data_IF_441608217868
#
_entry.id   IF_441608217868
#
_cell.length_a   1.000
_cell.length_b   1.000
_cell.length_c   1.000
_cell.angle_alpha   90.00
_cell.angle_beta   90.00
_cell.angle_gamma   90.00
#
_symmetry.space_group_name_H-M   'P 1'
#
loop_
_entity.id
_entity.type
_entity.pdbx_description
1 polymer ?
#
# COMPACT_ATOMS: atom_id res chain seq x y z
N UNK A 1 -20.07 -3.00 -6.45
CA UNK A 1 -20.15 -2.19 -5.74
C UNK A 1 -20.63 -1.93 -4.46
N UNK A 2 -20.37 -2.03 -3.54
CA UNK A 2 -20.78 -2.08 -2.19
C UNK A 2 -21.46 -0.56 -1.52
N UNK A 3 -21.32 0.28 -2.54
CA UNK A 3 -21.54 2.00 -1.95
C UNK A 3 -21.95 2.56 -3.48
N UNK A 4 -22.90 2.19 -4.61
CA UNK A 4 -22.68 2.76 -5.82
C UNK A 4 -22.66 4.37 -5.70
N UNK A 5 -23.78 4.93 -5.11
CA UNK A 5 -23.81 6.22 -4.80
C UNK A 5 -22.76 6.73 -4.35
N UNK A 6 -21.83 6.42 -3.98
CA UNK A 6 -20.53 6.80 -3.55
C UNK A 6 -19.44 7.06 -4.48
N UNK A 7 -19.35 5.83 -4.67
CA UNK A 7 -18.10 4.93 -5.64
C UNK A 7 -18.38 5.36 -7.58
N UNK A 8 -19.46 5.87 -7.62
CA UNK A 8 -19.98 6.79 -9.07
C UNK A 8 -20.22 7.87 -9.10
N UNK A 9 -20.54 8.51 -8.22
CA UNK A 9 -20.24 10.15 -7.75
C UNK A 9 -19.61 11.00 -8.42
N UNK A 10 -19.44 11.42 -9.55
CA UNK A 10 -18.74 12.21 -10.53
C UNK A 10 -17.72 12.99 -9.29
N UNK A 11 -16.37 13.21 -9.72
CA UNK A 11 -15.43 13.61 -8.90
C UNK A 11 -15.23 14.97 -8.48
N UNK A 12 -15.56 15.92 -9.39
CA UNK A 12 -15.72 17.07 -9.00
C UNK A 12 -17.10 17.32 -7.70
N UNK A 13 -18.08 16.64 -8.04
CA UNK A 13 -19.26 16.62 -7.02
C UNK A 13 -18.63 15.84 -5.19
N UNK A 14 -17.59 14.81 -5.93
CA UNK A 14 -17.02 14.57 -4.71
C UNK A 14 -15.97 15.25 -3.70
N UNK A 15 -15.18 16.14 -4.49
CA UNK A 15 -14.21 17.43 -3.74
C UNK A 15 -15.26 18.27 -2.99
N UNK A 16 -16.13 18.72 -4.03
CA UNK A 16 -17.02 19.70 -3.00
C UNK A 16 -17.58 19.20 -1.67
N UNK A 17 -17.89 17.91 -1.69
CA UNK A 17 -18.76 17.63 -0.63
C UNK A 17 -17.58 17.23 0.29
N UNK A 18 -16.41 16.86 -0.02
CA UNK A 18 -15.68 16.97 0.39
C UNK A 18 -14.65 18.09 1.26
N UNK A 19 -14.64 19.05 0.80
CA UNK A 19 -14.33 20.27 1.28
C UNK A 19 -15.21 20.94 2.28
N UNK A 20 -16.66 20.48 3.01
CA UNK A 20 -17.34 21.15 4.17
C UNK A 20 -16.90 19.81 4.95
N UNK A 21 -16.41 18.44 4.61
CA UNK A 21 -16.06 17.41 6.06
C UNK A 21 -14.15 17.99 5.96
N UNK A 22 -13.64 18.87 5.20
CA UNK A 22 -12.06 19.29 5.56
C UNK A 22 -11.97 19.97 6.33
N UNK A 23 -13.33 21.41 6.05
CA UNK A 23 -13.50 22.15 7.10
C UNK A 23 -13.48 22.38 8.27
N UNK A 24 -14.37 21.15 8.06
CA UNK A 24 -14.92 21.09 9.95
C UNK A 24 -14.11 19.97 10.93
N UNK A 25 -13.23 19.12 9.97
CA UNK A 25 -12.26 18.55 10.23
C UNK A 25 -10.70 19.25 10.93
N UNK A 26 -10.40 20.70 10.31
CA UNK A 26 -9.05 21.51 10.26
C UNK A 26 -9.57 22.58 11.48
N UNK A 27 -11.21 22.20 11.80
CA UNK A 27 -11.58 23.38 12.99
C UNK A 27 -11.40 22.49 14.07
N UNK A 28 -11.63 21.14 14.42
CA UNK A 28 -11.29 20.26 15.04
C UNK A 28 -9.69 20.05 15.28
N UNK A 29 -9.02 20.18 14.44
CA UNK A 29 -7.92 20.21 14.68
C UNK A 29 -7.16 21.38 15.23
N UNK A 30 -7.32 22.33 15.37
CA UNK A 30 -7.19 24.22 15.38
C UNK A 30 -7.73 23.81 17.36
N UNK A 31 -8.95 23.38 17.19
CA UNK A 31 -9.64 22.78 18.78
C UNK A 31 -8.80 22.02 19.71
N UNK A 32 -7.94 20.93 18.93
CA UNK A 32 -8.18 19.68 19.94
C UNK A 32 -6.47 19.51 19.74
N UNK A 33 -5.61 19.71 18.61
CA UNK A 33 -4.14 19.38 18.64
C UNK A 33 -3.21 20.00 18.45
N UNK A 34 -2.67 19.90 19.79
CA UNK A 34 -1.44 21.11 20.37
C UNK A 34 -0.39 20.84 19.24
N UNK A 35 -0.12 19.49 18.91
CA UNK A 35 0.78 19.50 17.23
C UNK A 35 0.19 20.42 16.22
N UNK A 36 -1.11 20.25 15.99
CA UNK A 36 -1.10 21.42 14.50
C UNK A 36 -1.80 22.26 15.09
N UNK A 37 -2.15 22.82 16.15
CA UNK A 37 -1.68 24.31 16.48
C UNK A 37 -0.49 24.97 16.44
N UNK A 38 0.56 24.15 16.95
CA UNK A 38 1.92 24.58 17.01
C UNK A 38 2.44 24.68 15.19
N UNK A 39 2.04 23.66 14.43
CA UNK A 39 2.40 23.60 13.33
C UNK A 39 1.68 24.59 12.25
N UNK A 40 1.06 24.48 12.52
CA UNK A 40 -0.17 25.67 11.58
C UNK A 40 0.23 27.45 11.95
N UNK A 41 0.48 27.49 13.24
CA UNK A 41 0.48 28.77 13.26
C UNK A 41 2.16 29.25 13.29
N UNK A 42 2.97 28.32 13.40
CA UNK A 42 4.44 28.58 12.65
C UNK A 42 4.65 28.79 11.21
N UNK A 43 3.28 28.48 10.86
CA UNK A 43 3.43 28.42 8.81
C UNK A 43 2.54 30.14 8.98
N UNK A 44 2.27 30.18 9.98
CA UNK A 44 1.21 31.55 9.09
C UNK A 44 -0.19 31.37 9.49
N UNK A 45 -0.90 30.33 9.76
CA UNK A 45 -2.03 30.34 10.13
C UNK A 45 -2.76 30.10 11.46
N UNK A 46 -3.19 31.19 11.70
CA UNK A 46 -3.85 31.60 13.50
C UNK A 46 -5.28 31.06 13.48
N UNK A 47 -6.03 30.53 12.33
CA UNK A 47 -7.45 29.80 12.66
C UNK A 47 -7.65 28.75 11.08
N UNK A 48 -8.38 27.88 11.40
CA UNK A 48 -8.83 26.95 10.39
C UNK A 48 -9.00 27.99 8.63
N UNK A 49 -10.43 29.06 9.23
CA UNK A 49 -10.74 29.87 8.37
C UNK A 49 -9.66 30.74 7.65
N UNK A 50 -8.18 30.87 8.25
CA UNK A 50 -7.42 31.39 7.78
C UNK A 50 -6.37 30.36 6.83
N UNK A 51 -6.71 29.12 7.22
CA UNK A 51 -6.29 27.70 6.62
C UNK A 51 -6.74 27.68 4.96
N UNK A 52 -8.56 27.96 5.33
CA UNK A 52 -8.94 27.78 3.46
C UNK A 52 -9.88 26.52 3.42
N UNK A 53 -10.47 26.27 2.46
CA UNK A 53 -10.95 25.20 2.14
C UNK A 53 -9.43 23.76 1.65
N UNK A 54 -10.59 22.90 0.97
CA UNK A 54 -9.60 21.98 0.17
C UNK A 54 -8.96 22.42 -1.37
N UNK A 55 -9.39 23.74 -1.82
CA UNK A 55 -8.32 24.02 -2.86
C UNK A 55 -7.53 24.85 -1.88
N UNK A 56 -7.37 25.13 -1.20
CA UNK A 56 -6.48 26.28 -0.55
C UNK A 56 -5.10 24.57 0.19
N UNK A 57 -5.58 23.66 0.18
CA UNK A 57 -4.65 22.87 1.13
C UNK A 57 -3.31 22.57 0.93
N UNK A 58 -3.01 23.30 -0.38
CA UNK A 58 -1.41 22.68 -0.74
C UNK A 58 -0.80 24.08 -0.37
N UNK A 59 -1.38 25.05 0.54
CA UNK A 59 -0.75 26.06 1.20
C UNK A 59 -0.09 25.34 2.44
N UNK A 60 -0.72 24.90 3.00
CA UNK A 60 -0.85 24.11 4.79
C UNK A 60 0.73 23.36 4.42
N UNK A 61 1.84 23.28 5.95
CA UNK A 61 2.44 22.26 5.67
C UNK A 61 2.51 20.86 5.82
N UNK A 62 3.45 20.54 4.88
CA UNK A 62 3.15 18.72 4.75
C UNK A 62 3.69 18.35 6.13
N UNK A 63 2.89 16.96 6.50
CA UNK A 63 3.32 16.52 7.72
C UNK A 63 4.31 15.08 7.28
N UNK A 64 5.43 15.16 8.30
CA UNK A 64 6.60 14.02 8.46
C UNK A 64 6.17 13.00 9.83
N UNK A 65 6.03 11.35 9.28
CA UNK A 65 5.57 10.80 10.40
C UNK A 65 6.63 10.91 11.33
N UNK A 66 7.91 11.49 11.11
CA UNK A 66 8.85 11.65 12.56
C UNK A 66 8.49 12.83 13.12
N UNK A 67 8.02 13.92 12.44
CA UNK A 67 7.60 14.42 13.68
C UNK A 67 6.52 14.32 14.40
N UNK A 68 5.74 13.37 13.83
CA UNK A 68 4.43 12.59 15.40
C UNK A 68 5.26 12.26 16.50
N UNK A 69 6.11 11.20 16.01
CA UNK A 69 6.80 10.47 16.73
C UNK A 69 7.73 11.17 17.33
N UNK A 70 8.48 12.27 17.70
CA UNK A 70 9.27 13.00 18.31
C UNK A 70 8.26 13.69 19.48
N UNK A 71 6.87 13.99 19.29
CA UNK A 71 6.11 14.36 20.24
C UNK A 71 5.87 13.51 21.27
N UNK A 72 6.26 12.17 21.26
CA UNK A 72 5.72 11.03 22.02
C UNK A 72 6.86 10.96 23.01
N UNK A 73 6.34 10.97 24.44
CA UNK A 73 6.69 11.01 25.86
C UNK A 73 6.15 9.86 26.53
N UNK A 74 6.76 9.37 27.26
CA UNK A 74 6.34 8.09 28.19
C UNK A 74 5.12 8.20 28.99
N UNK A 75 4.25 10.02 29.46
CA UNK A 75 2.85 9.56 29.88
C UNK A 75 2.35 10.20 28.56
N UNK A 76 2.42 10.33 27.43
CA UNK A 76 1.64 10.57 26.21
C UNK A 76 2.67 9.34 24.95
N UNK A 77 2.25 7.95 25.17
CA UNK A 77 2.89 7.29 23.73
C UNK A 77 2.29 7.56 22.80
N UNK A 78 1.70 8.04 22.46
CA UNK A 78 0.63 8.46 20.50
C UNK A 78 1.46 10.07 20.46
N UNK A 79 1.66 10.95 21.50
CA UNK A 79 2.35 11.93 20.38
C UNK A 79 0.97 13.69 21.28
N UNK A 80 1.57 14.44 20.89
CA UNK A 80 0.67 16.13 20.72
C UNK A 80 -0.07 16.12 19.88
N UNK A 81 -0.15 15.27 19.11
CA UNK A 81 -1.29 14.55 17.79
C UNK A 81 -2.49 14.01 18.59
N UNK A 82 -2.91 13.73 19.04
CA UNK A 82 -3.84 12.83 20.28
C UNK A 82 -4.66 14.42 20.28
N UNK A 83 -6.15 13.48 20.10
CA UNK A 83 -7.35 14.74 19.64
C UNK A 83 -8.30 14.14 20.75
N UNK A 84 -8.34 12.73 20.80
CA UNK A 84 -9.71 12.05 21.29
C UNK A 84 -9.06 12.04 22.93
N UNK A 85 -10.17 11.94 23.99
CA UNK A 85 -9.15 11.40 25.31
C UNK A 85 -9.58 10.11 25.40
N UNK A 86 -8.70 9.64 26.53
CA UNK A 86 -8.75 8.02 26.45
C UNK A 86 -9.61 6.95 26.12
N UNK A 87 -10.65 8.06 27.08
CA UNK A 87 -11.98 7.24 27.21
C UNK A 87 -13.07 7.00 25.85
N UNK A 88 -12.54 7.85 24.63
CA UNK A 88 -13.28 7.41 23.37
C UNK A 88 -12.63 6.80 22.55
N UNK A 89 -11.35 6.04 22.75
CA UNK A 89 -10.60 5.04 21.89
C UNK A 89 -10.98 3.84 22.33
N UNK A 90 -11.34 3.21 21.53
CA UNK A 90 -11.91 1.90 21.19
C UNK A 90 -10.67 0.82 20.73
N UNK A 91 -9.72 1.00 20.05
CA UNK A 91 -8.68 0.46 19.39
C UNK A 91 -7.41 1.29 19.58
N UNK A 92 -6.37 0.29 19.70
CA UNK A 92 -5.05 1.32 19.19
C UNK A 92 -4.24 -0.37 18.32
N UNK A 93 -3.69 0.25 17.46
CA UNK A 93 -2.57 -0.56 16.22
C UNK A 93 -1.58 0.68 16.25
N UNK A 94 -0.69 -0.57 15.77
CA UNK A 94 0.71 -0.35 15.70
C UNK A 94 1.55 -0.13 14.21
N UNK A 95 2.34 0.34 13.96
CA UNK A 95 3.16 -0.16 12.67
C UNK A 95 4.41 -0.94 12.85
N UNK A 96 4.87 -1.14 12.09
CA UNK A 96 6.17 -2.51 12.29
C UNK A 96 7.46 -1.54 12.57
N UNK A 97 7.08 -0.17 12.75
CA UNK A 97 8.64 0.65 12.74
C UNK A 97 9.80 0.04 11.89
N UNK A 98 10.13 0.93 11.01
CA UNK A 98 11.41 0.59 10.07
C UNK A 98 12.59 1.29 10.66
N UNK A 99 12.52 2.10 11.94
CA UNK A 99 13.74 1.83 12.78
C UNK A 99 13.70 1.61 14.28
N UNK A 100 12.66 0.51 14.45
CA UNK A 100 12.64 -0.28 15.89
C UNK A 100 12.16 0.48 16.79
N UNK A 101 11.37 1.34 16.91
CA UNK A 101 10.37 2.60 17.47
C UNK A 101 8.41 2.37 16.95
N UNK A 102 7.76 1.54 17.57
CA UNK A 102 6.50 1.62 16.78
C UNK A 102 5.87 2.82 16.85
N UNK A 103 5.09 3.42 15.91
CA UNK A 103 4.37 4.66 15.90
C UNK A 103 2.76 3.82 16.29
N UNK A 104 1.92 4.18 17.23
CA UNK A 104 0.72 4.15 17.87
C UNK A 104 -0.68 4.85 17.18
N UNK A 105 -1.30 3.79 16.85
CA UNK A 105 -2.46 4.71 16.13
C UNK A 105 -3.64 4.13 16.92
N UNK A 106 -4.24 5.50 17.52
CA UNK A 106 -5.32 5.13 18.11
C UNK A 106 -6.87 5.61 17.25
N UNK A 107 -7.93 5.02 17.37
CA UNK A 107 -9.03 4.94 16.96
C UNK A 107 -10.41 4.64 17.54
N UNK A 108 -11.26 5.93 17.87
CA UNK A 108 -12.46 5.73 18.12
C UNK A 108 -13.07 5.23 17.32
N UNK A 109 -14.53 4.69 17.78
CA UNK A 109 -15.47 3.50 16.90
C UNK A 109 -15.93 4.11 15.50
N UNK A 110 -16.05 5.46 15.75
CA UNK A 110 -16.48 6.48 14.63
C UNK A 110 -15.22 5.79 13.35
N UNK A 111 -13.98 6.33 13.99
CA UNK A 111 -12.59 6.19 13.49
C UNK A 111 -12.49 4.64 12.51
N UNK A 112 -12.69 3.73 14.02
CA UNK A 112 -12.63 2.55 13.09
C UNK A 112 -13.87 2.06 12.58
N UNK A 113 -15.08 2.74 12.33
CA UNK A 113 -15.93 2.44 11.15
C UNK A 113 -15.86 2.52 9.96
N UNK A 114 -15.23 4.13 9.47
CA UNK A 114 -14.49 4.60 8.66
C UNK A 114 -13.48 3.98 7.63
N UNK A 115 -12.61 3.29 8.49
CA UNK A 115 -11.68 2.65 7.81
C UNK A 115 -11.94 0.96 7.41
N UNK A 116 -13.27 0.55 8.58
CA UNK A 116 -13.55 -0.50 7.72
C UNK A 116 -14.74 -0.88 6.58
N UNK A 117 -15.20 0.84 6.27
CA UNK A 117 -16.14 1.13 5.09
C UNK A 117 -14.97 1.31 4.20
N UNK A 118 -14.10 1.98 4.28
CA UNK A 118 -12.96 2.58 2.81
C UNK A 118 -12.74 1.31 2.53
N UNK A 119 -12.02 0.79 3.18
CA UNK A 119 -11.52 -1.51 3.40
C UNK A 119 -12.49 -2.19 2.30
N UNK A 120 -14.10 -2.22 2.54
CA UNK A 120 -15.12 -3.00 2.31
C UNK A 120 -15.06 -2.49 0.55
N UNK A 121 -15.36 -1.00 0.78
CA UNK A 121 -14.88 -0.33 -0.43
C UNK A 121 -13.99 -1.11 -1.78
N UNK A 122 -12.65 -1.24 -1.03
CA UNK A 122 -11.48 -1.44 -1.74
C UNK A 122 -11.15 -2.57 -1.63
N UNK A 123 -11.94 -3.69 -1.16
CA UNK A 123 -11.78 -4.79 -1.30
C UNK A 123 -13.25 -5.33 -2.44
N UNK A 124 -14.38 -4.97 -1.97
CA UNK A 124 -15.60 -5.50 -2.69
C UNK A 124 -15.33 -4.83 -4.62
N UNK A 125 -14.13 -4.08 -4.97
CA UNK A 125 -14.08 -3.81 -5.79
C UNK A 125 -13.13 -4.59 -6.80
N UNK A 126 -12.29 -5.90 -6.17
CA UNK A 126 -12.20 -7.02 -6.61
C UNK A 126 -13.09 -8.34 -7.27
N UNK A 127 -14.52 -7.55 -7.15
CA UNK A 127 -15.39 -8.51 -7.56
C UNK A 127 -16.25 -9.22 -6.22
N UNK A 128 -15.33 -9.82 -5.03
CA UNK A 128 -15.98 -10.42 -4.09
C UNK A 128 -17.57 -10.00 -3.75
N UNK A 129 -18.20 -10.60 -3.35
CA UNK A 129 -19.87 -10.21 -3.16
C UNK A 129 -20.15 -10.66 -1.99
N UNK A 130 -21.27 -10.54 -1.33
CA UNK A 130 -22.13 -11.19 0.28
C UNK A 130 -22.66 -12.52 -0.30
N UNK A 131 -22.34 -13.29 0.69
CA UNK A 131 -22.44 -14.73 0.63
C UNK A 131 -21.45 -15.50 -0.07
N UNK A 132 -20.12 -14.81 -0.27
CA UNK A 132 -19.05 -15.05 -1.08
C UNK A 132 -18.13 -15.98 0.50
N UNK A 133 -17.47 -16.43 0.17
CA UNK A 133 -16.26 -16.97 1.16
C UNK A 133 -14.76 -16.55 1.24
N UNK A 134 -14.11 -15.91 1.81
CA UNK A 134 -12.28 -15.24 1.89
C UNK A 134 -11.83 -15.98 2.94
N UNK A 135 -10.45 -16.83 2.33
CA UNK A 135 -9.46 -17.03 3.60
C UNK A 135 -8.91 -15.64 3.33
N UNK A 136 -8.17 -15.74 4.82
CA UNK A 136 -6.80 -14.76 4.77
C UNK A 136 -5.47 -15.13 5.69
N UNK A 137 -4.62 -14.62 5.62
CA UNK A 137 -3.84 -14.96 6.69
C UNK A 137 -3.44 -13.50 7.11
N UNK A 138 -4.00 -12.22 7.07
CA UNK A 138 -4.24 -11.24 8.34
C UNK A 138 -4.44 -11.59 9.31
N UNK A 139 -3.91 -11.34 10.13
CA UNK A 139 -3.68 -11.45 11.53
C UNK A 139 -4.48 -10.43 12.49
N UNK A 140 -5.67 -10.66 13.48
CA UNK A 140 -6.19 -9.62 14.50
C UNK A 140 -5.15 -8.64 15.56
N UNK A 141 -3.41 -9.05 15.07
CA UNK A 141 -2.78 -8.48 15.76
C UNK A 141 -2.24 -7.08 16.05
N UNK A 142 -1.35 -6.54 16.34
CA UNK A 142 -0.87 -5.26 16.59
C UNK A 142 -1.20 -4.28 15.77
N UNK A 143 -0.86 -5.26 14.63
CA UNK A 143 -0.98 -3.87 13.34
C UNK A 143 -2.24 -3.87 12.27
N UNK A 144 -2.52 -3.19 11.82
CA UNK A 144 -3.89 -2.47 11.49
C UNK A 144 -4.38 -3.28 10.38
N UNK A 145 -3.47 -4.21 9.97
CA UNK A 145 -4.48 -5.50 9.07
C UNK A 145 -5.56 -6.09 9.60
N UNK A 146 -5.49 -5.76 11.10
CA UNK A 146 -6.94 -6.22 12.12
C UNK A 146 -8.50 -5.60 11.22
N UNK A 147 -8.27 -4.68 11.07
CA UNK A 147 -9.54 -4.01 10.68
C UNK A 147 -9.93 -4.13 9.10
N UNK A 148 -8.82 -5.28 8.35
CA UNK A 148 -9.53 -5.74 7.18
C UNK A 148 -10.52 -7.19 7.35
N UNK A 149 -10.24 -7.79 8.17
CA UNK A 149 -11.35 -8.39 8.71
C UNK A 149 -12.56 -8.15 8.93
N UNK A 150 -13.04 -7.02 9.67
CA UNK A 150 -14.24 -6.35 9.97
C UNK A 150 -14.66 -6.28 8.25
N UNK A 151 -13.77 -6.03 7.30
CA UNK A 151 -14.01 -5.00 6.12
C UNK A 151 -15.05 -6.08 5.79
N UNK A 152 -14.24 -7.64 5.42
CA UNK A 152 -14.50 -8.83 4.68
C UNK A 152 -16.34 -9.08 5.32
N UNK A 153 -16.12 -9.62 6.31
CA UNK A 153 -17.67 -9.06 7.37
C UNK A 153 -18.72 -8.35 6.52
N UNK A 154 -18.36 -6.90 6.90
CA UNK A 154 -19.12 -5.83 5.88
C UNK A 154 -19.96 -6.15 4.53
N UNK A 155 -18.45 -6.52 3.76
CA UNK A 155 -18.79 -6.65 2.50
C UNK A 155 -20.15 -7.81 2.83
N UNK A 156 -20.49 -8.88 3.73
CA UNK A 156 -21.59 -9.79 3.72
C UNK A 156 -20.94 -11.12 3.14
N UNK A 157 -19.40 -11.31 3.50
CA UNK A 157 -18.64 -12.81 2.87
C UNK A 157 -18.31 -13.50 4.27
N UNK A 158 -18.44 -14.73 4.44
CA UNK A 158 -18.20 -15.88 4.92
C UNK A 158 -16.27 -15.50 5.72
N UNK A 159 -15.73 -14.94 6.44
CA UNK A 159 -14.54 -14.76 6.17
C UNK A 159 -13.64 -16.34 7.28
N UNK A 160 -12.65 -16.60 6.99
CA UNK A 160 -11.96 -17.53 7.72
C UNK A 160 -10.63 -17.30 7.58
N UNK A 161 -10.56 -16.58 9.04
CA UNK A 161 -9.00 -16.03 9.24
C UNK A 161 -8.26 -17.15 9.87
N UNK A 162 -7.08 -17.31 9.21
CA UNK A 162 -5.91 -18.16 9.21
C UNK A 162 -4.61 -18.04 10.18
N UNK A 163 -4.49 -16.52 9.97
CA UNK A 163 -3.13 -16.30 10.36
C UNK A 163 -1.79 -16.49 9.76
N UNK A 164 -1.08 -15.65 9.63
CA UNK A 164 0.12 -15.69 9.18
C UNK A 164 1.50 -16.60 10.01
N UNK A 165 1.93 -17.92 9.16
CA UNK A 165 2.91 -18.45 9.18
C UNK A 165 2.41 -19.91 10.06
N UNK A 166 1.30 -20.37 9.13
CA UNK A 166 0.92 -21.53 8.80
C UNK A 166 0.55 -21.94 7.38
N UNK A 167 1.27 -22.24 6.68
CA UNK A 167 0.51 -22.49 5.27
C UNK A 167 0.33 -23.98 5.23
N UNK A 168 0.30 -24.88 5.98
CA UNK A 168 -0.64 -26.33 5.68
C UNK A 168 -1.69 -25.73 6.52
N UNK A 169 -2.37 -24.86 7.21
CA UNK A 169 -3.40 -24.72 8.09
C UNK A 169 -4.63 -24.22 6.62
N UNK A 170 -3.82 -23.08 5.97
CA UNK A 170 -3.94 -22.07 5.04
C UNK A 170 -5.04 -23.21 3.94
N UNK A 171 -3.86 -23.88 3.31
CA UNK A 171 -4.00 -25.22 2.44
C UNK A 171 -5.34 -25.65 2.72
N UNK A 172 -5.43 -26.48 3.73
CA UNK A 172 -6.14 -27.57 4.47
C UNK A 172 -7.50 -26.65 4.37
N UNK A 173 -7.55 -25.58 4.45
CA UNK A 173 -8.72 -24.64 4.47
C UNK A 173 -9.59 -24.20 3.54
N UNK A 174 -8.38 -24.23 2.43
CA UNK A 174 -8.66 -23.93 1.23
C UNK A 174 -9.60 -25.37 0.65
N UNK A 175 -9.00 -26.26 0.90
CA UNK A 175 -9.02 -27.53 0.70
C UNK A 175 -10.87 -28.08 1.18
N UNK A 176 -10.68 -27.99 2.48
CA UNK A 176 -12.14 -28.29 3.47
C UNK A 176 -13.17 -26.89 3.08
N UNK A 177 -13.38 -25.40 3.36
CA UNK A 177 -14.09 -24.87 3.72
C UNK A 177 -14.07 -24.24 2.09
N UNK A 178 -13.56 -24.33 0.95
CA UNK A 178 -14.12 -24.03 -0.67
C UNK A 178 -14.15 -22.69 -0.65
N UNK A 179 -12.99 -21.75 -0.09
CA UNK A 179 -13.40 -20.51 -0.38
C UNK A 179 -13.25 -20.17 -1.80
N UNK A 180 -13.99 -19.10 -2.45
CA UNK A 180 -13.98 -18.38 -3.28
C UNK A 180 -12.67 -17.18 -3.41
N UNK A 181 -12.20 -16.61 -2.65
CA UNK A 181 -11.21 -15.51 -2.56
C UNK A 181 -10.07 -16.24 -1.78
N UNK A 182 -9.00 -16.10 -1.84
CA UNK A 182 -7.58 -15.65 -1.00
C UNK A 182 -7.35 -14.28 -1.09
N UNK A 183 -7.13 -13.61 0.29
CA UNK A 183 -6.46 -12.20 1.11
C UNK A 183 -5.17 -12.53 1.52
N UNK A 184 -3.89 -12.23 0.96
CA UNK A 184 -2.48 -12.45 1.12
C UNK A 184 -2.13 -11.42 0.85
N UNK A 185 -0.38 -11.47 1.25
CA UNK A 185 0.57 -10.45 0.72
C UNK A 185 0.98 -11.49 -0.65
N UNK A 186 2.14 -10.58 -1.65
CA UNK A 186 2.23 -11.17 -2.69
C UNK A 186 2.91 -11.81 -2.82
N UNK A 187 4.10 -12.33 -2.42
CA UNK A 187 4.87 -12.93 -1.77
C UNK A 187 4.83 -13.88 -0.90
N UNK A 188 3.96 -13.96 -0.24
CA UNK A 188 3.19 -15.41 0.71
C UNK A 188 2.35 -15.99 -0.66
N UNK A 189 1.88 -15.59 -1.23
CA UNK A 189 0.69 -16.09 -2.97
C UNK A 189 1.88 -17.24 -3.53
N UNK A 190 2.95 -16.45 -3.47
CA UNK A 190 4.32 -16.62 -5.01
C UNK A 190 4.48 -18.08 -4.13
N UNK A 191 4.98 -17.79 -2.65
CA UNK A 191 5.88 -18.90 -1.90
C UNK A 191 4.57 -20.19 -2.21
N UNK A 192 3.17 -20.03 -1.69
CA UNK A 192 2.25 -21.11 -1.81
C UNK A 192 2.34 -21.65 -2.78
N UNK A 193 2.02 -21.09 -4.16
CA UNK A 193 1.84 -21.37 -5.29
C UNK A 193 3.43 -22.33 -6.11
N UNK A 194 4.52 -22.13 -5.32
CA UNK A 194 5.66 -22.60 -5.50
C UNK A 194 5.60 -24.25 -4.78
N UNK A 195 4.61 -24.33 -3.92
CA UNK A 195 5.13 -25.10 -2.79
C UNK A 195 3.90 -26.40 -2.89
N UNK A 196 2.25 -25.84 -3.10
CA UNK A 196 1.21 -26.53 -3.28
C UNK A 196 0.88 -26.32 -4.43
N UNK A 197 0.03 -27.22 -5.09
CA UNK A 197 -0.81 -27.03 -6.60
C UNK A 197 -2.43 -26.23 -5.86
N UNK A 198 -2.01 -25.00 -5.95
CA UNK A 198 -3.23 -24.19 -6.20
C UNK A 198 -3.96 -24.08 -7.46
N UNK A 199 -3.52 -24.68 -8.79
CA UNK A 199 -4.62 -24.52 -9.79
C UNK A 199 -5.71 -25.37 -9.70
N UNK A 200 -6.93 -25.47 -9.76
CA UNK A 200 -8.18 -25.74 -10.07
C UNK A 200 -8.60 -26.12 -8.19
N UNK A 201 -8.22 -25.35 -7.31
CA UNK A 201 -8.51 -25.31 -6.11
C UNK A 201 -9.87 -24.03 -6.17
N UNK A 202 -10.84 -23.92 -4.93
CA UNK A 202 -11.88 -23.11 -5.27
C UNK A 202 -11.40 -21.29 -5.38
N UNK A 203 -10.17 -21.47 -5.29
CA UNK A 203 -10.12 -19.88 -5.13
C UNK A 203 -10.18 -19.14 -6.72
N UNK A 204 -10.81 -18.26 -6.99
CA UNK A 204 -11.12 -17.82 -8.35
C UNK A 204 -10.63 -16.30 -8.30
N UNK A 205 -10.34 -15.44 -7.13
CA UNK A 205 -9.75 -14.14 -6.72
C UNK A 205 -8.52 -14.27 -5.77
N UNK A 206 -7.67 -13.81 -6.12
CA UNK A 206 -6.78 -13.68 -5.11
C UNK A 206 -6.22 -12.38 -5.04
N UNK A 207 -6.83 -11.40 -3.58
CA UNK A 207 -6.56 -10.41 -3.52
C UNK A 207 -5.12 -9.89 -2.65
N UNK A 208 -4.08 -9.10 -3.17
CA UNK A 208 -3.09 -9.04 -2.70
C UNK A 208 -2.95 -7.70 -1.94
N UNK A 209 -2.18 -7.44 -1.26
CA UNK A 209 -1.78 -6.35 -0.51
C UNK A 209 -1.12 -6.23 0.53
N UNK A 210 0.12 -5.17 1.19
CA UNK A 210 0.75 -4.93 2.20
C UNK A 210 2.27 -4.98 1.55
N UNK A 211 2.51 -5.29 0.43
CA UNK A 211 3.97 -5.08 -0.15
C UNK A 211 3.46 -5.02 -1.71
N UNK A 212 4.58 -4.32 -2.72
CA UNK A 212 4.40 -3.96 -3.74
C UNK A 212 4.36 -5.40 -4.87
N UNK A 213 3.92 -5.63 -5.90
CA UNK A 213 3.53 -6.41 -6.51
C UNK A 213 2.46 -6.76 -7.35
N UNK A 214 1.09 -7.00 -6.45
CA UNK A 214 -0.26 -7.24 -7.21
C UNK A 214 0.17 -6.49 -8.50
N UNK A 215 0.86 -4.99 -8.66
CA UNK A 215 0.44 -3.99 -9.47
C UNK A 215 1.52 -4.46 -10.82
N UNK A 216 2.22 -5.38 -10.54
CA UNK A 216 3.90 -5.71 -11.35
C UNK A 216 3.35 -6.74 -12.06
N UNK A 217 3.15 -6.17 -13.58
CA UNK A 217 2.37 -6.77 -14.47
C UNK A 217 2.56 -8.61 -14.86
N UNK A 218 3.88 -9.03 -14.89
CA UNK A 218 4.87 -10.47 -14.69
C UNK A 218 4.54 -11.17 -13.58
N UNK A 219 4.97 -9.79 -12.61
CA UNK A 219 4.91 -11.04 -11.29
C UNK A 219 3.33 -11.47 -10.81
N UNK A 220 2.40 -10.58 -11.56
CA UNK A 220 0.68 -10.48 -11.39
C UNK A 220 0.15 -12.16 -12.05
N UNK A 221 1.20 -11.88 -13.40
CA UNK A 221 0.95 -12.95 -14.66
C UNK A 221 1.42 -14.60 -13.63
N UNK A 222 2.55 -14.51 -13.50
CA UNK A 222 3.03 -15.64 -12.71
C UNK A 222 2.31 -16.04 -11.31
N UNK A 223 1.35 -15.10 -10.46
CA UNK A 223 0.23 -15.88 -9.17
C UNK A 223 -0.54 -15.89 -10.21
N UNK A 224 -1.06 -15.35 -10.86
CA UNK A 224 -2.66 -15.92 -11.65
C UNK A 224 -2.08 -17.20 -11.96
N UNK A 225 -1.17 -17.64 -12.90
CA UNK A 225 -0.86 -18.93 -13.41
C UNK A 225 -0.66 -19.96 -12.25
N UNK A 226 0.07 -19.90 -11.25
CA UNK A 226 0.24 -20.47 -10.46
C UNK A 226 -1.13 -20.52 -9.10
N UNK A 227 -2.00 -20.18 -9.40
CA UNK A 227 -3.09 -20.21 -8.46
C UNK A 227 -4.37 -20.36 -9.30
N UNK A 228 -4.19 -20.44 -10.72
CA UNK A 228 -5.46 -20.11 -11.48
C UNK A 228 -6.41 -19.50 -11.14
N UNK A 229 -6.15 -18.13 -10.41
CA UNK A 229 -6.98 -17.24 -9.63
C UNK A 229 -6.84 -15.87 -10.57
N UNK A 230 -7.85 -14.75 -10.48
CA UNK A 230 -7.61 -13.65 -10.83
C UNK A 230 -6.72 -12.86 -9.42
N UNK A 231 -6.04 -12.38 -10.24
CA UNK A 231 -5.19 -11.29 -8.79
C UNK A 231 -5.55 -9.61 -9.30
N UNK A 232 -6.01 -9.19 -8.08
CA UNK A 232 -6.20 -7.66 -7.80
C UNK A 232 -5.40 -6.84 -6.55
N UNK A 233 -5.02 -5.86 -7.06
CA UNK A 233 -4.27 -5.26 -5.67
C UNK A 233 -5.06 -4.31 -4.94
N UNK A 234 -4.59 -4.51 -3.42
CA UNK A 234 -5.25 -2.95 -2.78
C UNK A 234 -4.02 -2.64 -2.15
N UNK A 235 -3.92 -1.77 -1.29
CA UNK A 235 -2.97 -0.65 -0.69
C UNK A 235 -3.52 0.32 0.10
N UNK A 236 -3.42 -0.12 1.77
CA UNK A 236 -3.06 1.66 2.62
C UNK A 236 -1.86 1.53 3.19
N UNK A 237 -2.05 2.56 4.27
CA UNK A 237 -1.49 3.59 4.48
C UNK A 237 -1.68 2.83 6.26
N UNK A 238 -0.71 2.26 7.04
CA UNK A 238 -1.16 1.51 8.28
C UNK A 238 -1.30 3.03 9.18
N UNK A 239 -0.80 4.01 8.83
CA UNK A 239 -1.06 5.43 9.88
C UNK A 239 -2.73 6.25 9.51
N UNK A 240 -3.15 6.20 8.59
CA UNK A 240 -4.22 6.28 7.71
C UNK A 240 -5.61 5.45 7.42
N UNK A 241 -5.21 4.34 7.10
CA UNK A 241 -6.29 3.09 7.11
C UNK A 241 -5.90 1.80 6.26
N UNK A 242 -6.52 0.72 6.19
CA UNK A 242 -5.53 -0.80 6.19
C UNK A 242 -6.01 -0.95 4.62
N UNK A 243 -6.97 -0.52 4.04
CA UNK A 243 -7.16 -0.55 2.70
C UNK A 243 -7.76 0.81 2.00
N UNK A 244 -6.49 1.33 1.39
CA UNK A 244 -7.66 3.30 0.95
C UNK A 244 -7.86 3.08 -0.65
N UNK A 245 -7.30 1.74 -1.28
CA UNK A 245 -7.34 1.82 -2.61
C UNK A 245 -7.55 0.12 -3.19
N UNK A 246 -8.06 0.06 -3.64
CA UNK A 246 -8.42 -1.84 -4.14
C UNK A 246 -8.67 -1.25 -5.98
N UNK A 247 -8.01 -2.45 -6.43
CA UNK A 247 -8.18 -2.81 -8.11
C UNK A 247 -10.05 -3.35 -8.41
N UNK A 248 -10.25 -3.32 -9.18
CA UNK A 248 -11.47 -3.61 -9.99
C UNK A 248 -10.65 -4.99 -10.92
N UNK A 249 -11.62 -5.82 -11.15
CA UNK A 249 -11.54 -6.61 -12.37
C UNK A 249 -11.00 -5.87 -13.75
N UNK A 250 -10.94 -5.20 -14.16
CA UNK A 250 -9.93 -4.44 -15.09
C UNK A 250 -8.83 -4.47 -14.75
N UNK A 251 -8.02 -4.71 -13.59
CA UNK A 251 -6.79 -4.70 -13.14
C UNK A 251 -6.23 -3.29 -14.01
N UNK A 252 -6.90 -2.01 -14.26
CA UNK A 252 -5.96 -0.80 -14.62
C UNK A 252 -5.86 0.08 -13.56
N UNK A 253 -5.33 -0.19 -12.57
CA UNK A 253 -4.84 0.60 -11.51
C UNK A 253 -6.36 0.56 -10.43
N UNK A 254 -5.68 1.21 -9.28
CA UNK A 254 -6.74 0.95 -7.95
C UNK A 254 -7.81 2.05 -7.15
N UNK A 255 -8.92 1.81 -7.76
CA UNK A 255 -9.86 2.98 -6.99
C UNK A 255 -9.80 2.83 -5.89
N UNK A 256 -9.96 4.81 -5.14
CA UNK A 256 -10.29 5.05 -4.12
C UNK A 256 -11.57 4.15 -3.11
N UNK A 257 -11.27 3.63 -2.49
CA UNK A 257 -12.53 2.95 -1.45
C UNK A 257 -12.61 3.71 -0.27
N UNK A 258 -11.73 5.04 0.02
CA UNK A 258 -11.88 5.66 1.46
C UNK A 258 -12.38 7.24 0.83
N UNK A 259 -12.96 7.41 -0.22
CA UNK A 259 -13.97 8.96 -0.26
C UNK A 259 -14.83 9.35 0.63
N UNK A 260 -14.37 10.22 0.80
CA UNK A 260 -15.65 11.05 1.99
C UNK A 260 -15.07 10.97 3.61
N UNK A 261 -13.75 9.99 3.66
CA UNK A 261 -13.02 10.03 4.90
C UNK A 261 -11.75 10.43 4.86
N UNK A 262 -10.71 10.37 3.63
CA UNK A 262 -9.76 10.54 3.40
C UNK A 262 -9.52 11.52 2.34
N UNK A 263 -8.92 12.96 1.96
CA UNK A 263 -8.57 13.51 0.66
C UNK A 263 -6.66 12.94 0.59
N UNK A 264 -7.03 12.83 -1.00
CA UNK A 264 -5.49 12.33 -1.48
C UNK A 264 -4.95 13.60 -2.51
N UNK A 265 -3.35 13.79 -2.34
CA UNK A 265 -2.90 14.85 -3.37
C UNK A 265 -1.83 13.87 -3.72
N UNK A 266 -1.22 14.56 -4.33
CA UNK A 266 0.18 14.26 -5.11
C UNK A 266 1.31 15.30 -5.14
N UNK A 267 2.19 15.44 -4.71
CA UNK A 267 3.05 16.45 -4.92
C UNK A 267 4.63 15.93 -5.00
N UNK A 268 5.53 16.75 -5.34
CA UNK A 268 6.80 16.33 -6.12
C UNK A 268 7.76 15.68 -4.88
N UNK A 269 8.29 14.32 -5.10
CA UNK A 269 8.70 13.82 -4.14
C UNK A 269 9.59 14.64 -3.14
N UNK A 270 10.58 15.58 -4.03
CA UNK A 270 11.67 15.92 -3.29
C UNK A 270 11.25 17.73 -2.33
N UNK A 271 10.71 18.04 -3.39
CA UNK A 271 10.18 19.65 -3.24
C UNK A 271 9.23 19.61 -2.37
N UNK A 272 8.07 18.84 -2.70
CA UNK A 272 7.03 18.81 -2.09
C UNK A 272 5.80 19.94 -2.69
N UNK A 273 6.20 19.65 -3.69
CA UNK A 273 5.29 20.71 -4.26
C UNK A 273 4.02 20.40 -4.55
N UNK A 274 2.83 20.66 -5.33
CA UNK A 274 1.92 20.03 -5.55
C UNK A 274 2.02 19.61 -6.83
N UNK A 275 1.31 18.89 -7.31
CA UNK A 275 0.90 17.94 -8.34
C UNK A 275 -0.26 17.96 -8.71
N UNK A 276 -0.90 18.06 -10.02
CA UNK A 276 -1.91 17.50 -10.55
C UNK A 276 -2.21 16.48 -10.84
N UNK A 277 -3.45 15.50 -10.26
CA UNK A 277 -3.73 13.80 -10.47
C UNK A 277 -4.37 13.93 -11.93
N UNK A 278 -3.30 14.33 -13.07
CA UNK A 278 -3.59 13.94 -14.40
C UNK A 278 -3.07 12.46 -14.73
N UNK A 279 -3.47 12.13 -15.80
CA UNK A 279 -3.23 10.73 -16.42
C UNK A 279 -1.67 10.67 -16.89
N UNK A 280 -1.64 9.59 -16.09
CA UNK A 280 0.19 9.60 -16.31
C UNK A 280 1.26 10.09 -15.26
N UNK A 281 0.64 11.18 -14.83
CA UNK A 281 1.21 11.69 -13.26
C UNK A 281 1.79 11.07 -12.66
N UNK A 282 3.02 11.14 -12.02
CA UNK A 282 3.61 10.37 -10.55
C UNK A 282 4.53 11.34 -9.68
N UNK A 283 4.32 11.14 -8.60
CA UNK A 283 4.55 11.45 -7.65
C UNK A 283 4.66 10.91 -6.19
N UNK A 284 4.68 11.39 -4.88
CA UNK A 284 4.84 11.05 -3.59
C UNK A 284 2.81 11.31 -3.02
N UNK A 285 2.37 10.10 -3.00
CA UNK A 285 1.13 10.25 -2.00
C UNK A 285 1.19 11.26 -0.93
N UNK A 286 0.34 11.70 -0.95
CA UNK A 286 -0.04 13.38 0.18
C UNK A 286 -1.69 12.72 0.86
N UNK A 287 -1.73 12.48 2.40
CA UNK A 287 -3.06 11.92 2.79
C UNK A 287 -3.39 12.66 3.68
N UNK A 288 -4.60 13.51 3.80
CA UNK A 288 -5.05 14.25 4.91
C UNK A 288 -6.74 13.28 5.39
N UNK A 289 -6.90 13.30 6.18
CA UNK A 289 -8.26 12.75 7.12
C UNK A 289 -9.24 13.75 7.44
N UNK A 290 -10.40 13.63 5.94
CA UNK A 290 -11.34 14.55 6.21
C UNK A 290 -12.42 13.91 7.64
N UNK A 291 -12.67 12.72 8.12
CA UNK A 291 -13.65 12.36 9.35
C UNK A 291 -13.09 11.57 10.18
N UNK A 292 -11.55 12.12 11.07
CA UNK A 292 -11.22 11.27 11.73
C UNK A 292 -11.05 11.66 13.01
N UNK A 293 -11.23 11.31 14.36
CA UNK A 293 -11.32 11.75 15.70
C UNK A 293 -9.86 11.92 16.72
N UNK A 294 -9.66 10.66 16.20
CA UNK A 294 -8.47 9.84 17.59
C UNK A 294 -6.96 10.80 17.60
N UNK A 295 -6.67 10.97 16.26
CA UNK A 295 -4.94 11.15 15.97
C UNK A 295 -5.39 11.41 14.22
N UNK A 296 -5.93 12.97 13.80
CA UNK A 296 -6.16 13.29 12.51
C UNK A 296 -4.84 13.47 11.91
N UNK A 297 -4.85 13.28 10.93
CA UNK A 297 -3.56 13.34 10.08
C UNK A 297 -3.92 14.33 8.50
N UNK A 298 -2.87 15.59 8.84
CA UNK A 298 -3.38 16.71 7.89
C UNK A 298 -1.83 16.36 6.38
N UNK A 299 -2.18 16.06 5.77
CA UNK A 299 -1.26 16.59 4.76
C UNK A 299 0.14 15.72 5.00
N UNK A 300 -0.08 14.56 5.40
CA UNK A 300 1.00 13.21 5.93
C UNK A 300 1.51 13.01 4.71
N UNK A 301 3.13 13.02 4.27
CA UNK A 301 3.92 11.97 3.46
C UNK A 301 3.98 10.43 3.80
N UNK A 302 3.11 9.75 2.71
CA UNK A 302 3.49 8.53 2.77
C UNK A 302 4.40 8.04 2.67
N UNK A 303 5.33 8.46 1.65
CA UNK A 303 6.55 8.21 0.76
C UNK A 303 6.26 6.93 0.06
N UNK A 304 4.88 7.07 -0.10
CA UNK A 304 4.34 5.79 -1.50
C UNK A 304 4.59 7.08 -2.87
N UNK A 305 5.75 6.37 -3.55
CA UNK A 305 5.32 7.01 -5.31
C UNK A 305 4.19 6.53 -6.22
N UNK A 306 3.47 7.20 -6.21
CA UNK A 306 2.38 6.46 -7.44
C UNK A 306 2.68 7.13 -9.05
N UNK A 307 1.52 6.23 -9.52
CA UNK A 307 1.02 6.83 -11.30
C UNK A 307 -0.27 6.90 -11.26
N UNK A 308 -0.48 8.13 -11.45
CA UNK A 308 -2.50 8.27 -11.96
C UNK A 308 -2.95 7.70 -12.61
N UNK A 309 -4.17 7.26 -13.12
CA UNK A 309 -5.04 6.56 -14.10
C UNK A 309 -6.53 7.49 -13.83
N UNK A 310 -6.63 8.45 -15.39
CA UNK A 310 -7.74 9.52 -14.59
C UNK A 310 -9.07 9.14 -16.13
N UNK A 311 -8.47 8.12 -16.92
CA UNK A 311 -9.33 7.53 -17.91
C UNK A 311 -10.68 6.55 -17.19
N UNK A 312 -11.58 6.24 -18.07
CA UNK A 312 -12.83 6.29 -17.32
C UNK A 312 -13.03 5.04 -17.47
N UNK A 313 -13.06 4.01 -15.94
CA UNK A 313 -12.82 2.41 -15.71
C UNK A 313 -14.39 2.11 -16.21
N UNK A 314 -14.49 0.89 -17.10
CA UNK A 314 -15.32 -0.33 -17.58
C UNK A 314 -16.12 -0.19 -16.01
N UNK A 315 -15.71 -0.57 -15.21
CA UNK A 315 -16.41 -0.79 -14.51
C UNK A 315 -17.05 0.22 -13.30
N UNK A 316 -17.49 1.01 -14.39
CA UNK A 316 -18.48 2.46 -13.19
C UNK A 316 -17.72 2.81 -12.32
N UNK A 317 -16.73 2.94 -11.59
CA UNK A 317 -16.48 4.12 -10.80
C UNK A 317 -15.85 5.31 -11.16
N UNK A 318 -15.64 6.27 -10.64
CA UNK A 318 -15.01 7.00 -11.01
C UNK A 318 -13.61 7.96 -10.16
N UNK A 319 -13.25 9.10 -10.37
CA UNK A 319 -11.97 9.55 -9.89
C UNK A 319 -10.92 8.71 -10.07
N UNK A 320 -9.97 9.28 -9.54
CA UNK A 320 -8.48 9.17 -10.32
C UNK A 320 -8.03 7.59 -9.27
N UNK A 321 -7.31 6.78 -10.29
CA UNK A 321 -6.94 5.84 -10.14
C UNK A 321 -5.59 5.76 -9.92
N UNK A 322 -4.87 4.77 -8.90
CA UNK A 322 -3.05 4.95 -8.96
C UNK A 322 -2.90 3.19 -9.25
N UNK A 323 -1.68 3.62 -9.31
CA UNK A 323 -0.86 2.40 -9.44
C UNK A 323 0.55 2.54 -8.55
N UNK A 324 0.76 1.91 -7.47
CA UNK A 324 1.99 1.87 -6.65
C UNK A 324 3.21 1.89 -7.65
N UNK A 325 4.35 2.57 -7.66
CA UNK A 325 5.38 2.22 -8.26
C UNK A 325 6.51 1.82 -7.24
N UNK A 326 6.52 1.83 -6.06
CA UNK A 326 7.62 2.47 -5.29
C UNK A 326 7.70 3.00 -3.64
N UNK A 327 8.58 2.83 -2.92
CA UNK A 327 8.62 3.86 -1.89
C UNK A 327 10.07 4.56 -1.48
N UNK A 328 9.90 5.74 -1.24
CA UNK A 328 10.83 6.27 -1.22
C UNK A 328 12.23 5.78 -0.13
N UNK A 329 11.54 5.10 1.12
CA UNK A 329 12.45 4.77 1.77
C UNK A 329 13.41 3.87 1.78
N UNK A 330 12.63 2.94 -0.34
CA UNK A 330 12.89 1.81 -0.65
C UNK A 330 14.06 1.78 -1.92
N UNK A 331 13.69 3.18 -2.28
CA UNK A 331 14.58 4.04 -3.49
C UNK A 331 16.01 3.84 -2.97
N UNK A 332 16.91 3.75 -4.49
CA UNK A 332 18.06 3.68 -4.51
C UNK A 332 18.09 4.91 -5.59
N UNK A 333 19.19 5.67 -5.51
CA UNK A 333 19.96 6.61 -6.33
C UNK A 333 21.07 6.29 -7.12
N UNK A 334 21.30 5.84 -8.33
CA UNK A 334 22.52 5.32 -8.60
C UNK A 334 22.59 6.94 -9.90
N UNK A 335 23.81 7.31 -9.63
CA UNK A 335 24.17 8.49 -10.61
C UNK A 335 23.33 9.30 -10.80
N UNK A 336 21.93 9.84 -10.97
CA UNK A 336 21.30 10.12 -10.22
C UNK A 336 19.79 9.88 -10.87
N UNK A 337 19.48 8.52 -11.22
CA UNK A 337 18.50 8.06 -11.69
C UNK A 337 18.03 7.73 -9.97
N UNK A 338 16.64 7.50 -10.21
CA UNK A 338 16.46 6.62 -8.77
C UNK A 338 15.60 5.46 -9.05
N UNK A 339 16.03 4.54 -8.41
CA UNK A 339 15.68 3.04 -8.97
C UNK A 339 14.82 2.11 -7.66
N UNK A 340 13.77 1.58 -8.13
CA UNK A 340 12.65 1.46 -7.39
C UNK A 340 13.39 -0.19 -7.34
N UNK A 341 13.11 -0.69 -6.25
CA UNK A 341 13.58 -2.38 -6.27
C UNK A 341 12.75 -3.09 -6.86
N UNK A 342 10.88 -2.60 -6.53
CA UNK A 342 10.35 -3.02 -7.76
C UNK A 342 9.85 -2.97 -9.20
N UNK A 343 10.51 -2.13 -9.17
CA UNK A 343 11.04 -2.04 -10.97
C UNK A 343 11.91 -2.61 -11.07
N UNK A 344 12.38 -2.85 -10.55
CA UNK A 344 14.05 -4.35 -10.94
C UNK A 344 13.70 -5.13 -10.63
N UNK A 345 12.89 -5.79 -10.24
CA UNK A 345 11.47 -6.98 -10.39
C UNK A 345 10.65 -7.17 -11.20
N UNK A 346 10.18 -6.29 -11.89
CA UNK A 346 8.88 -6.46 -12.59
C UNK A 346 10.11 -6.20 -14.25
N UNK A 347 11.16 -5.80 -14.62
CA UNK A 347 12.23 -6.39 -15.30
C UNK A 347 12.57 -7.53 -15.41
N UNK A 348 12.91 -8.22 -14.09
CA UNK A 348 13.44 -9.49 -14.23
C UNK A 348 12.29 -10.12 -14.27
N UNK A 349 11.14 -10.53 -13.74
CA UNK A 349 9.91 -11.16 -14.02
C UNK A 349 9.63 -11.63 -15.73
N UNK A 350 9.76 -10.80 -16.10
CA UNK A 350 9.89 -10.73 -17.66
C UNK A 350 10.68 -11.45 -18.33
N UNK A 351 11.74 -12.33 -17.87
CA UNK A 351 12.18 -13.20 -18.05
C UNK A 351 12.00 -14.42 -18.11
N UNK A 352 10.68 -14.72 -17.36
CA UNK A 352 9.70 -15.99 -17.07
C UNK A 352 9.99 -17.04 -18.02
N UNK A 353 10.11 -18.24 -18.24
CA UNK A 353 10.28 -19.13 -16.95
C UNK A 353 11.50 -19.26 -17.30
N UNK A 354 12.74 -18.39 -16.87
CA UNK A 354 13.86 -18.86 -17.06
C UNK A 354 14.58 -18.40 -15.36
N UNK A 355 13.86 -17.42 -14.70
CA UNK A 355 13.85 -16.61 -13.66
C UNK A 355 12.75 -17.04 -12.66
N UNK A 356 12.58 -17.01 -11.10
CA UNK A 356 11.52 -17.69 -10.47
C UNK A 356 10.80 -16.17 -9.76
N UNK A 357 11.08 -15.10 -10.50
CA UNK A 357 11.03 -13.78 -10.27
C UNK A 357 11.32 -13.11 -8.73
N UNK A 358 12.21 -13.72 -8.27
CA UNK A 358 12.67 -13.36 -6.71
C UNK A 358 13.91 -12.50 -6.83
N UNK A 359 14.14 -11.96 -6.50
CA UNK A 359 15.14 -10.39 -6.88
C UNK A 359 15.71 -10.07 -5.12
N UNK A 360 17.08 -9.90 -5.02
CA UNK A 360 17.52 -8.75 -4.16
C UNK A 360 18.36 -8.15 -4.16
N UNK A 361 17.77 -6.97 -4.39
CA UNK A 361 19.17 -5.47 -5.02
C UNK A 361 19.65 -5.35 -3.03
N UNK A 362 21.40 -5.21 -3.59
CA UNK A 362 21.88 -5.32 -2.64
C UNK A 362 22.72 -3.48 -2.27
N UNK A 363 22.20 -2.91 -1.64
CA UNK A 363 22.71 -1.55 -1.31
C UNK A 363 24.19 -1.65 -1.14
N UNK A 364 25.29 -1.13 -1.10
CA UNK A 364 26.58 -1.42 -0.77
C UNK A 364 26.93 0.13 0.53
N UNK A 365 26.36 0.83 0.36
CA UNK A 365 26.60 2.03 0.98
C UNK A 365 25.43 2.49 2.11
N UNK A 366 25.67 3.05 3.29
CA UNK A 366 24.21 3.82 3.56
C UNK A 366 23.47 4.55 3.15
N UNK A 367 22.22 4.95 3.04
CA UNK A 367 21.72 5.89 3.13
C UNK A 367 21.19 5.03 1.20
N UNK A 368 20.32 6.46 0.61
CA UNK A 368 20.09 6.12 -0.78
C UNK A 368 20.51 6.34 -1.83
N UNK A 369 21.83 6.99 -1.79
CA UNK A 369 22.97 6.76 -2.85
C UNK A 369 24.33 5.80 -2.94
N UNK A 370 23.56 5.11 -4.24
CA UNK A 370 24.99 4.02 -4.93
C UNK A 370 25.27 4.43 -5.55
N UNK A 371 26.66 3.49 -5.29
CA UNK A 371 27.48 3.82 -7.01
C UNK A 371 27.18 2.74 -7.90
N UNK A 372 27.08 2.50 -9.26
CA UNK A 372 26.87 1.73 -9.77
C UNK A 372 28.55 0.84 -10.18
N UNK A 373 28.24 -0.45 -10.83
CA UNK A 373 27.36 -1.17 -11.18
C UNK A 373 25.92 -1.72 -10.11
N UNK A 374 25.15 -1.17 -10.10
CA UNK A 374 24.46 -1.79 -8.62
C UNK A 374 24.06 -3.34 -8.62
N UNK A 375 24.39 -3.80 -7.41
CA UNK A 375 23.92 -5.36 -7.05
C UNK A 375 22.99 -5.91 -7.15
N UNK A 376 22.96 -6.66 -8.11
CA UNK A 376 21.21 -7.79 -8.09
C UNK A 376 21.22 -9.05 -7.76
N UNK A 377 20.98 -9.60 -7.28
CA UNK A 377 20.86 -11.49 -6.98
C UNK A 377 19.46 -11.67 -7.76
N UNK A 378 19.56 -12.79 -8.83
CA UNK A 378 18.22 -12.95 -9.57
C UNK A 378 18.14 -14.42 -9.19
N UNK A 379 17.36 -14.75 -8.72
CA UNK A 379 16.75 -16.52 -8.44
C UNK A 379 16.22 -16.79 -9.64
N UNK A 380 17.32 -18.09 -10.35
CA UNK A 380 16.55 -19.11 -11.12
C UNK A 380 15.63 -19.91 -11.21
N UNK A 381 14.70 -20.15 -11.69
CA UNK A 381 14.00 -21.05 -12.12
C UNK A 381 14.26 -22.63 -11.61
N UNK A 382 13.33 -23.01 -10.89
CA UNK A 382 13.46 -24.63 -10.19
C UNK A 382 14.43 -25.36 -11.39
N UNK A 383 15.29 -26.39 -11.37
CA UNK A 383 16.32 -27.24 -11.81
C UNK A 383 16.73 -26.44 -13.16
N UNK A 384 16.70 -25.03 -13.22
CA UNK A 384 18.02 -24.49 -14.24
C UNK A 384 19.21 -23.62 -13.60
N UNK A 385 20.50 -24.25 -14.22
CA UNK A 385 21.23 -23.64 -14.50
C UNK A 385 21.83 -22.58 -14.58
N UNK A 386 23.06 -21.73 -13.97
CA UNK A 386 22.71 -20.50 -14.32
C UNK A 386 24.19 -20.14 -15.45
N UNK A 387 23.75 -19.01 -16.50
CA UNK A 387 23.55 -19.07 -17.75
C UNK A 387 24.24 -17.55 -17.84
N UNK A 388 25.59 -17.28 -18.04
CA UNK A 388 25.84 -16.10 -18.64
C UNK A 388 25.19 -15.14 -19.53
N UNK A 389 24.64 -15.85 -20.69
CA UNK A 389 23.80 -14.92 -21.52
C UNK A 389 22.70 -14.94 -21.15
N UNK A 390 21.85 -15.54 -19.91
CA UNK A 390 20.83 -14.52 -19.56
C UNK A 390 21.15 -14.15 -18.36
N UNK A 391 22.10 -13.62 -17.70
CA UNK A 391 23.19 -12.95 -16.93
C UNK A 391 23.08 -11.38 -17.80
N UNK A 392 23.74 -11.71 -18.87
CA UNK A 392 23.85 -10.53 -19.87
C UNK A 392 22.53 -9.84 -20.09
N UNK A 393 21.81 -10.74 -20.66
CA UNK A 393 20.41 -9.88 -21.06
C UNK A 393 19.13 -9.30 -20.19
N UNK A 394 19.65 -10.02 -19.09
CA UNK A 394 19.06 -9.13 -17.85
C UNK A 394 19.53 -7.71 -17.82
N UNK A 395 20.76 -7.68 -17.37
CA UNK A 395 21.75 -6.38 -17.27
C UNK A 395 21.18 -5.29 -18.59
N UNK A 396 21.64 -6.22 -19.74
CA UNK A 396 20.88 -5.36 -21.00
C UNK A 396 19.61 -4.58 -20.85
N UNK A 397 18.61 -5.46 -20.68
CA UNK A 397 17.17 -5.14 -20.46
C UNK A 397 16.64 -4.37 -19.45
N UNK A 398 17.42 -3.96 -17.73
CA UNK A 398 17.69 -3.84 -16.58
C UNK A 398 18.47 -1.97 -17.44
N UNK A 399 19.47 -2.18 -18.23
CA UNK A 399 20.20 -0.66 -18.16
C UNK A 399 19.31 0.07 -19.61
N UNK A 400 18.65 -0.70 -20.52
CA UNK A 400 17.56 0.00 -21.43
C UNK A 400 16.20 0.80 -20.83
N UNK A 401 15.60 -0.42 -19.62
CA UNK A 401 14.48 0.32 -18.91
C UNK A 401 14.64 0.94 -18.00
N UNK A 402 15.73 0.89 -16.85
CA UNK A 402 15.97 1.71 -15.90
C UNK A 402 16.85 2.66 -15.90
N UNK A 403 17.70 2.63 -16.99
CA UNK A 403 18.80 3.76 -17.34
C UNK A 403 19.71 3.32 -16.13
N UNK A 404 20.04 2.19 -15.22
CA UNK A 404 21.03 1.62 -14.40
C UNK A 404 21.74 0.91 -14.91
N UNK A 405 23.09 1.08 -14.88
CA UNK A 405 23.87 -0.28 -14.69
C UNK A 405 23.96 -0.87 -13.30
N UNK A 406 23.90 -2.47 -13.88
CA UNK A 406 23.63 -3.13 -12.60
C UNK A 406 24.83 -4.22 -12.72
N UNK A 407 25.12 -5.22 -11.58
CA UNK A 407 26.10 -6.27 -11.97
C UNK A 407 24.60 -7.21 -10.93
N UNK A 408 24.57 -8.49 -12.25
CA UNK A 408 23.54 -9.59 -12.10
C UNK A 408 24.16 -10.60 -11.54
N UNK A 409 23.98 -10.99 -10.28
CA UNK A 409 24.38 -12.79 -9.63
C UNK A 409 23.11 -13.23 -9.96
N UNK A 410 22.99 -14.37 -10.79
CA UNK A 410 22.24 -15.82 -10.78
C UNK A 410 22.38 -16.63 -10.26
N UNK A 411 21.29 -16.37 -8.97
CA UNK A 411 21.50 -18.11 -7.33
C UNK A 411 20.85 -18.77 -7.74
N UNK A 412 20.69 -19.79 -7.70
CA UNK A 412 19.86 -21.04 -7.59
C UNK A 412 18.81 -20.96 -6.84
N UNK A 413 17.73 -21.72 -7.68
CA UNK A 413 16.47 -21.84 -6.70
C UNK A 413 16.03 -21.91 -5.42
N UNK A 414 15.38 -21.35 -4.65
CA UNK A 414 15.22 -21.44 -3.10
C UNK A 414 16.75 -20.63 -2.33
N UNK A 415 17.37 -19.71 -3.28
CA UNK A 415 18.60 -19.11 -2.17
C UNK A 415 18.32 -17.98 -1.61
N UNK A 416 17.05 -17.32 -2.56
CA UNK A 416 16.70 -15.91 -1.24
C UNK A 416 15.69 -16.45 -0.40
N UNK A 417 15.36 -15.70 0.30
CA UNK A 417 14.68 -16.10 1.76
C UNK A 417 13.08 -15.67 1.45
N UNK A 418 12.57 -16.96 1.37
CA UNK A 418 10.93 -16.51 1.25
C UNK A 418 10.63 -15.98 2.38
N UNK A 419 9.23 -15.41 2.52
CA UNK A 419 8.82 -14.39 3.96
C UNK A 419 7.22 -15.09 4.01
N UNK A 420 6.97 -15.38 4.57
CA UNK A 420 5.66 -16.10 5.16
C UNK A 420 4.35 -14.63 5.51
N UNK A 421 5.21 -13.42 5.40
CA UNK A 421 4.52 -12.06 5.45
C UNK A 421 4.82 -11.11 4.39
N UNK A 422 6.09 -10.45 4.36
CA UNK A 422 6.38 -9.18 3.36
C UNK A 422 7.63 -9.87 3.08
N UNK A 423 8.33 -9.56 1.92
CA UNK A 423 9.94 -9.73 1.35
C UNK A 423 10.22 -8.08 1.23
N UNK A 424 11.89 -8.67 1.26
CA UNK A 424 12.23 -7.24 1.41
C UNK A 424 12.92 -7.42 -0.12
N UNK A 425 13.13 -6.39 -0.91
CA UNK A 425 13.31 -6.39 -2.01
C UNK A 425 15.42 -5.32 -1.76
N UNK A 426 15.44 -5.11 -1.07
CA UNK A 426 16.57 -4.57 -0.33
C UNK A 426 17.63 -4.84 0.65
N UNK A 427 18.74 -5.14 0.27
CA UNK A 427 19.41 -5.55 1.69
C UNK A 427 20.60 -4.34 1.66
N UNK A 428 20.27 -3.84 2.64
CA UNK A 428 21.09 -3.07 3.91
C UNK A 428 22.68 -3.49 4.27
N UNK A 429 23.89 -2.86 4.19
CA UNK A 429 24.41 -3.67 4.68
C UNK A 429 24.47 -2.75 5.97
#
# INVERSE_FOLDING_TARGET
MLSPEVETRPWAEQLEADDASYRAQLDYLFERSAFYQEKLAAAGFGSAAAAGGLADIARLPLTEKRELRDTATPDNPIGSHLCASPHEIVRIYSTSGTTGTPSYIPLTSGDLDNWVTGSARSYAAAGVAAGGRIVSTYGAGPFAAGAALAAFERIGLSHIPVGAGNTERLVRAIEQLRPDAAALTPSYAAYVAERFDMVGSSVERLLVAGEPGGGERAFRETLEEGWGARVTEAMGIGDVGVSLWGECEEQDGMHFGARGFVHAELVHPETGDPRAMEDGARGELVLTHLRHRAAPLLRFRTRDHVEVRTSPCRCGRTGPRIRCVGRTDDMLIVRGVNVFPSAVREVVAGFAPAVSGHIRVRARAEGVKQEPPLPVSVELARDRGADEALAEAIRERLRSVLVVQTHVDLVPWGSLGRSEYKSKLVERR
#
